data_IF_463261733850
#
_entry.id   IF_463261733850
#
_cell.length_a   1.000
_cell.length_b   1.000
_cell.length_c   1.000
_cell.angle_alpha   90.00
_cell.angle_beta   90.00
_cell.angle_gamma   90.00
#
_symmetry.space_group_name_H-M   'P 1'
#
loop_
_entity.id
_entity.type
_entity.pdbx_description
1 polymer ?
#
# COMPACT_ATOMS: atom_id res chain seq x y z
N UNK A 1 2.06 -21.49 9.23
CA UNK A 1 1.90 -20.15 9.99
C UNK A 1 3.06 -18.81 10.06
N UNK A 2 4.33 -19.30 9.50
CA UNK A 2 5.31 -18.67 9.74
C UNK A 2 5.75 -17.99 8.03
N UNK A 3 4.84 -18.22 7.06
CA UNK A 3 5.55 -17.65 5.86
C UNK A 3 4.68 -16.51 5.01
N UNK A 4 5.13 -16.12 4.08
CA UNK A 4 4.41 -14.33 3.52
C UNK A 4 3.61 -15.76 1.82
N UNK A 5 2.21 -15.21 2.02
CA UNK A 5 1.94 -15.81 0.42
C UNK A 5 2.17 -14.73 -0.50
N UNK A 6 3.16 -15.46 -1.63
CA UNK A 6 3.26 -14.74 -3.09
C UNK A 6 2.89 -14.88 -4.09
N UNK A 7 1.93 -16.08 -4.06
CA UNK A 7 1.27 -16.69 -5.61
C UNK A 7 -0.11 -16.31 -5.23
N UNK A 8 -0.93 -15.82 -4.36
CA UNK A 8 -2.08 -16.64 -4.57
C UNK A 8 -2.52 -14.97 -4.92
N UNK A 9 -3.03 -14.85 -6.22
CA UNK A 9 -3.92 -13.50 -6.73
C UNK A 9 -4.71 -13.08 -5.50
N UNK A 10 -4.81 -11.72 -5.72
CA UNK A 10 -6.04 -10.98 -5.00
C UNK A 10 -7.13 -10.46 -6.34
N UNK A 11 -8.32 -10.77 -5.45
CA UNK A 11 -9.34 -10.71 -5.95
C UNK A 11 -9.65 -8.74 -6.26
N UNK A 12 -10.17 -9.18 -7.51
CA UNK A 12 -10.39 -7.30 -8.52
C UNK A 12 -12.12 -7.18 -8.50
N UNK A 13 -12.53 -6.18 -7.91
CA UNK A 13 -13.76 -5.53 -8.30
C UNK A 13 -13.83 -4.58 -8.83
N UNK A 14 -14.03 -4.55 -10.10
CA UNK A 14 -14.21 -3.22 -10.82
C UNK A 14 -15.50 -2.08 -10.27
N UNK A 15 -14.47 -0.89 -10.45
CA UNK A 15 -15.27 0.35 -9.73
C UNK A 15 -16.92 0.86 -10.80
N UNK A 16 -16.54 -0.03 -12.42
CA UNK A 16 -17.24 0.26 -13.36
C UNK A 16 -18.45 -0.79 -13.22
N UNK A 17 -18.52 -1.76 -12.60
CA UNK A 17 -19.71 -2.15 -11.86
C UNK A 17 -20.24 -1.93 -10.49
N UNK A 18 -21.54 -1.43 -9.98
CA UNK A 18 -21.64 -0.83 -8.85
C UNK A 18 -22.08 -2.08 -8.13
N UNK A 19 -22.63 -3.52 -8.15
CA UNK A 19 -22.62 -4.65 -7.86
C UNK A 19 -21.17 -5.35 -7.28
N UNK A 20 -19.99 -5.35 -7.96
CA UNK A 20 -19.10 -5.94 -7.79
C UNK A 20 -17.99 -4.68 -6.82
N UNK A 21 -18.76 -3.28 -7.32
CA UNK A 21 -17.91 -2.24 -6.11
C UNK A 21 -18.36 -2.62 -4.72
N UNK A 22 -19.62 -2.83 -4.28
CA UNK A 22 -20.21 -3.25 -2.99
C UNK A 22 -19.27 -4.87 -2.69
N UNK A 23 -19.63 -5.98 -3.39
CA UNK A 23 -18.85 -6.95 -3.48
C UNK A 23 -17.72 -6.96 -2.68
N UNK A 24 -16.69 -5.81 -3.01
CA UNK A 24 -15.27 -5.23 -2.82
C UNK A 24 -15.48 -4.53 -1.65
N UNK A 25 -16.85 -3.83 -1.11
CA UNK A 25 -16.61 -3.21 0.23
C UNK A 25 -17.05 -4.31 1.35
N UNK A 26 -17.92 -5.91 1.04
CA UNK A 26 -18.26 -7.09 1.35
C UNK A 26 -16.97 -7.62 1.97
N UNK A 27 -15.65 -7.69 0.69
CA UNK A 27 -14.66 -8.22 1.18
C UNK A 27 -13.95 -7.17 1.94
N UNK A 28 -13.31 -5.98 1.90
CA UNK A 28 -12.91 -5.18 2.50
C UNK A 28 -13.19 -5.20 3.86
N UNK A 29 -14.73 -5.59 4.29
CA UNK A 29 -14.98 -5.68 5.83
C UNK A 29 -14.46 -7.10 6.42
N UNK A 30 -15.02 -7.92 5.56
CA UNK A 30 -14.38 -9.37 5.86
C UNK A 30 -12.84 -9.69 6.03
N UNK A 31 -12.09 -9.28 4.77
CA UNK A 31 -10.63 -9.07 5.02
C UNK A 31 -10.09 -8.00 5.40
N UNK A 32 -10.43 -6.50 5.57
CA UNK A 32 -9.12 -5.61 5.95
C UNK A 32 -8.76 -5.21 4.62
N UNK A 33 -8.89 -5.52 3.89
CA UNK A 33 -8.35 -5.05 2.40
C UNK A 33 -9.04 -5.45 1.31
N UNK A 34 -9.18 -4.57 0.11
CA UNK A 34 -9.85 -4.84 -1.20
C UNK A 34 -8.42 -4.01 -2.52
N UNK A 35 -8.71 -4.83 -3.69
CA UNK A 35 -8.57 -4.10 -4.57
C UNK A 35 -9.31 -3.84 -5.02
N UNK A 36 -9.82 -2.46 -5.65
CA UNK A 36 -10.44 -2.21 -6.55
C UNK A 36 -9.97 -1.31 -7.69
N UNK A 37 -10.26 -2.36 -8.51
CA UNK A 37 -10.00 -2.48 -10.54
C UNK A 37 -10.51 -0.85 -11.11
N UNK A 38 -9.87 -0.69 -12.33
CA UNK A 38 -10.85 1.07 -13.37
C UNK A 38 -11.01 1.63 -12.67
N UNK A 39 -9.85 1.84 -12.01
CA UNK A 39 -10.00 3.38 -11.20
C UNK A 39 -9.34 4.50 -11.84
N UNK A 40 -7.72 4.41 -12.34
CA UNK A 40 -7.29 4.61 -13.62
C UNK A 40 -7.27 4.45 -14.70
N UNK A 41 -7.37 5.04 -16.15
CA UNK A 41 -7.18 4.56 -17.49
C UNK A 41 -5.57 4.99 -17.42
N UNK A 42 -5.20 4.20 -18.68
CA UNK A 42 -3.77 4.10 -18.81
C UNK A 42 -3.06 5.34 -18.87
N UNK A 43 -3.76 6.18 -19.85
CA UNK A 43 -3.31 7.64 -19.53
C UNK A 43 -3.04 8.46 -18.36
N UNK A 44 -4.19 8.19 -17.67
CA UNK A 44 -3.84 8.93 -16.28
C UNK A 44 -2.55 8.33 -15.35
N UNK A 45 -2.70 6.76 -15.49
CA UNK A 45 -1.28 6.48 -15.23
C UNK A 45 -0.48 7.06 -15.54
N UNK A 46 -0.11 7.12 -17.03
CA UNK A 46 1.19 7.81 -17.67
C UNK A 46 1.39 9.06 -16.91
N UNK A 47 0.22 9.93 -16.98
CA UNK A 47 0.53 11.43 -16.56
C UNK A 47 0.80 11.54 -15.29
N UNK A 48 0.25 10.33 -14.36
CA UNK A 48 0.44 10.64 -13.20
C UNK A 48 2.25 10.27 -13.08
N UNK A 49 2.84 9.17 -13.38
CA UNK A 49 3.96 9.10 -13.34
C UNK A 49 4.81 10.32 -14.24
N UNK A 50 4.48 10.73 -15.31
CA UNK A 50 5.01 12.24 -15.47
C UNK A 50 4.94 13.44 -13.94
N UNK A 51 3.91 13.62 -13.49
CA UNK A 51 3.71 14.75 -12.34
C UNK A 51 4.82 13.78 -11.44
N UNK A 52 5.39 12.73 -11.09
CA UNK A 52 5.63 12.11 -9.82
C UNK A 52 7.42 12.52 -10.52
N UNK A 53 7.84 12.39 -11.86
CA UNK A 53 8.90 12.57 -12.00
C UNK A 53 9.84 13.93 -12.23
N UNK A 54 8.40 14.80 -12.62
CA UNK A 54 8.48 16.17 -12.21
C UNK A 54 8.73 16.82 -10.88
N UNK A 55 7.74 15.96 -10.36
CA UNK A 55 8.17 16.25 -8.61
C UNK A 55 9.39 16.17 -8.34
N UNK A 56 9.87 14.71 -8.77
CA UNK A 56 11.31 14.36 -8.07
C UNK A 56 12.61 15.19 -8.73
N UNK A 57 12.99 15.62 -10.19
CA UNK A 57 13.53 16.18 -10.26
C UNK A 57 13.23 17.54 -9.80
N UNK A 58 12.02 18.28 -9.78
CA UNK A 58 11.85 19.87 -8.89
C UNK A 58 12.82 19.84 -7.42
N UNK A 59 12.27 18.91 -6.56
CA UNK A 59 13.10 18.77 -5.84
C UNK A 59 14.79 18.71 -5.06
N UNK A 60 15.18 18.27 -6.37
CA UNK A 60 16.55 17.64 -6.53
C UNK A 60 17.67 18.98 -7.30
N UNK A 61 16.73 20.18 -7.76
CA UNK A 61 17.27 21.11 -8.29
C UNK A 61 17.84 20.47 -9.69
N UNK A 62 17.11 19.54 -10.26
CA UNK A 62 17.52 18.98 -11.56
C UNK A 62 18.47 17.81 -11.70
N UNK A 63 19.03 17.42 -10.58
CA UNK A 63 20.44 16.57 -9.91
C UNK A 63 19.74 15.44 -10.20
N UNK A 64 18.89 14.87 -9.50
CA UNK A 64 18.09 13.78 -10.07
C UNK A 64 17.69 14.11 -11.36
N UNK A 65 18.05 12.49 -11.99
CA UNK A 65 17.69 12.36 -13.25
C UNK A 65 17.25 11.17 -13.76
N UNK A 66 15.55 10.95 -14.52
CA UNK A 66 14.71 10.09 -14.68
C UNK A 66 15.84 8.87 -15.55
N UNK A 67 16.44 9.52 -16.44
CA UNK A 67 17.01 8.17 -17.14
C UNK A 67 18.87 8.34 -17.16
N UNK A 68 19.04 8.26 -15.70
CA UNK A 68 20.17 8.26 -14.96
C UNK A 68 19.95 7.08 -13.56
N UNK A 69 19.71 5.80 -13.47
CA UNK A 69 19.53 5.25 -12.14
C UNK A 69 20.44 5.53 -11.05
N UNK A 70 21.94 6.00 -11.24
CA UNK A 70 23.11 6.35 -10.66
C UNK A 70 22.79 7.79 -9.63
N UNK A 71 21.78 9.11 -10.40
CA UNK A 71 21.65 10.28 -9.68
C UNK A 71 20.25 9.36 -8.58
N UNK A 72 19.80 8.59 -9.02
CA UNK A 72 18.68 7.92 -7.91
C UNK A 72 18.58 7.95 -6.50
N UNK A 73 18.50 8.74 -5.52
CA UNK A 73 18.65 8.87 -4.16
C UNK A 73 17.44 7.67 -3.55
N UNK A 74 18.16 7.21 -2.17
CA UNK A 74 17.48 6.55 -1.32
C UNK A 74 16.61 8.25 -0.60
N UNK A 75 15.30 7.65 -0.62
CA UNK A 75 14.24 8.27 0.05
C UNK A 75 14.01 7.90 1.62
N UNK A 76 14.13 6.75 1.53
CA UNK A 76 14.16 5.81 3.22
C UNK A 76 14.56 4.66 2.88
N UNK A 77 14.64 3.88 4.49
CA UNK A 77 14.75 2.56 4.10
C UNK A 77 13.69 1.95 3.77
N UNK A 78 12.14 2.49 3.95
CA UNK A 78 11.17 2.11 3.24
C UNK A 78 10.99 2.12 2.10
N UNK A 79 11.35 2.93 1.11
CA UNK A 79 10.92 3.84 0.43
C UNK A 79 9.76 4.27 0.30
N UNK A 80 9.52 5.28 1.26
CA UNK A 80 8.50 5.65 1.13
C UNK A 80 9.11 7.45 1.76
N UNK A 81 8.14 8.17 0.16
CA UNK A 81 8.58 9.52 0.49
C UNK A 81 7.29 10.15 1.43
N UNK A 82 7.96 11.26 2.48
CA UNK A 82 6.84 11.62 3.36
C UNK A 82 7.15 12.84 3.76
N UNK A 83 8.25 13.55 2.97
CA UNK A 83 8.82 15.10 3.51
C UNK A 83 8.70 15.53 1.64
N UNK A 84 9.76 16.78 1.60
CA UNK A 84 10.28 17.47 0.70
C UNK A 84 8.82 18.11 -0.02
N UNK A 85 7.49 18.45 0.48
CA UNK A 85 6.31 18.98 0.18
C UNK A 85 5.88 17.68 -1.13
N UNK A 86 5.91 17.18 -0.88
CA UNK A 86 5.41 15.46 -1.30
C UNK A 86 3.47 15.52 -1.57
N UNK A 87 3.29 15.51 -0.15
CA UNK A 87 2.17 15.77 0.51
C UNK A 87 1.02 16.48 -0.61
N UNK A 88 2.13 17.76 -0.67
CA UNK A 88 1.23 18.79 -1.27
C UNK A 88 1.84 19.01 -3.10
N UNK A 89 1.96 18.07 -3.53
CA UNK A 89 2.89 17.66 -5.03
C UNK A 89 1.33 17.92 -5.70
N UNK A 90 1.92 18.62 -7.32
CA UNK A 90 0.39 17.79 -8.21
C UNK A 90 0.61 16.56 -8.25
N UNK A 91 1.33 15.75 -8.49
CA UNK A 91 0.95 14.19 -8.70
C UNK A 91 0.05 14.00 -7.59
N UNK A 92 0.52 13.92 -6.41
CA UNK A 92 -0.24 13.72 -5.28
C UNK A 92 -1.98 13.72 -5.63
N UNK A 93 -1.65 15.80 -5.45
CA UNK A 93 -3.43 16.67 -6.13
C UNK A 93 -4.36 15.37 -7.09
N UNK A 94 -3.57 15.28 -8.51
CA UNK A 94 -4.19 14.55 -8.92
C UNK A 94 -4.51 13.35 -9.12
N UNK A 95 -3.70 12.69 -7.86
CA UNK A 95 -4.86 11.35 -7.61
C UNK A 95 -5.85 11.46 -6.56
N UNK A 96 -5.76 12.48 -5.52
CA UNK A 96 -6.62 12.81 -4.02
C UNK A 96 -8.19 13.34 -5.33
N UNK A 97 -8.05 14.17 -6.22
CA UNK A 97 -9.24 14.62 -7.01
C UNK A 97 -9.43 14.13 -7.94
N UNK A 98 -8.74 12.57 -8.39
CA UNK A 98 -9.32 11.42 -9.54
C UNK A 98 -11.27 11.42 -9.01
N UNK A 99 -11.54 11.95 -9.99
CA UNK A 99 -13.03 11.48 -9.57
C UNK A 99 -13.54 9.90 -9.38
N UNK A 100 -12.58 9.18 -10.20
CA UNK A 100 -13.59 7.69 -9.04
C UNK A 100 -12.70 7.09 -7.92
N UNK A 101 -11.61 7.31 -7.68
CA UNK A 101 -10.83 7.62 -6.30
C UNK A 101 -12.01 8.48 -4.96
N UNK A 102 -12.41 9.12 -5.51
CA UNK A 102 -13.47 10.30 -4.93
C UNK A 102 -15.03 9.28 -4.25
N UNK A 103 -15.31 9.07 -5.51
CA UNK A 103 -16.52 8.38 -5.74
C UNK A 103 -16.66 6.81 -4.84
N UNK A 104 -15.30 6.19 -4.88
CA UNK A 104 -15.15 5.07 -3.90
C UNK A 104 -15.14 5.26 -2.91
N UNK A 105 -14.52 6.07 -1.89
CA UNK A 105 -14.18 7.07 -0.63
C UNK A 105 -15.89 7.66 -0.21
N UNK A 106 -16.74 8.23 -0.92
CA UNK A 106 -17.61 8.46 -0.62
C UNK A 106 -18.60 7.52 -0.65
N UNK A 107 -18.66 6.96 -1.40
CA UNK A 107 -19.54 5.03 -1.09
C UNK A 107 -19.34 4.75 0.38
N UNK A 108 -17.87 4.07 0.34
CA UNK A 108 -17.82 3.77 1.57
C UNK A 108 -17.83 4.38 2.89
N UNK A 109 -17.46 5.78 3.12
CA UNK A 109 -17.93 6.14 4.09
C UNK A 109 -19.23 6.74 3.92
N UNK A 110 -20.10 6.93 3.05
CA UNK A 110 -21.28 7.52 2.77
C UNK A 110 -21.95 8.61 3.23
N UNK A 111 -20.81 9.68 2.56
CA UNK A 111 -20.86 10.91 2.49
C UNK A 111 -19.73 11.44 1.48
N UNK A 112 -20.36 12.92 0.79
CA UNK A 112 -19.23 13.55 -0.22
C UNK A 112 -18.23 14.43 0.31
N UNK A 113 -18.58 14.79 2.32
CA UNK A 113 -17.81 15.64 2.63
C UNK A 113 -16.74 14.97 3.22
N UNK A 114 -15.59 14.65 2.27
CA UNK A 114 -14.54 13.64 2.93
C UNK A 114 -13.53 14.75 3.15
N UNK A 115 -12.90 13.97 4.21
CA UNK A 115 -11.16 14.84 4.51
C UNK A 115 -10.28 14.08 3.84
N UNK A 116 -9.05 14.64 3.50
CA UNK A 116 -7.99 13.74 2.75
C UNK A 116 -6.41 13.76 3.57
N UNK A 117 -5.94 12.69 4.03
CA UNK A 117 -4.57 13.54 4.52
C UNK A 117 -3.49 13.51 3.92
N UNK A 118 -2.19 14.07 3.73
CA UNK A 118 -1.65 15.09 3.18
C UNK A 118 -0.04 14.17 3.21
N UNK A 119 -0.49 12.60 2.69
CA UNK A 119 0.18 11.67 3.31
C UNK A 119 1.28 11.57 2.02
N UNK A 120 2.36 10.79 2.26
CA UNK A 120 3.45 10.17 0.96
C UNK A 120 2.59 9.29 -0.49
N UNK A 121 4.15 9.04 -1.03
CA UNK A 121 4.21 8.41 -1.59
C UNK A 121 5.11 7.26 -1.73
N UNK A 122 4.90 5.36 -1.74
CA UNK A 122 5.77 4.78 -2.27
C UNK A 122 6.96 4.91 -3.06
N UNK A 123 7.84 5.07 -3.31
CA UNK A 123 9.24 5.16 -4.59
C UNK A 123 10.18 4.07 -4.08
N UNK A 124 10.22 3.15 -4.95
CA UNK A 124 10.68 1.52 -5.48
C UNK A 124 11.48 1.88 -6.47
N UNK A 125 13.23 1.66 -5.95
CA UNK A 125 14.15 1.02 -6.85
C UNK A 125 14.42 -0.21 -7.22
N UNK A 126 14.71 -0.87 -8.28
CA UNK A 126 14.76 -2.03 -8.64
C UNK A 126 16.11 -2.68 -8.15
N UNK A 127 16.25 -3.17 -6.99
CA UNK A 127 17.27 -3.56 -6.46
C UNK A 127 18.44 -4.36 -7.35
N UNK A 128 17.79 -5.47 -8.48
CA UNK A 128 18.71 -5.93 -9.26
C UNK A 128 19.90 -5.02 -9.94
N UNK A 129 19.48 -4.30 -10.09
CA UNK A 129 19.85 -2.62 -10.67
C UNK A 129 21.17 -2.67 -9.61
N UNK A 130 20.92 -2.62 -8.34
CA UNK A 130 21.84 -2.64 -7.37
C UNK A 130 21.50 -3.07 -6.14
N UNK A 131 21.99 -4.14 -5.19
CA UNK A 131 21.96 -4.82 -4.11
C UNK A 131 21.38 -3.73 -3.10
N UNK A 132 22.66 -3.17 -3.13
CA UNK A 132 21.83 -1.82 -2.11
C UNK A 132 20.39 -0.53 -2.06
N UNK A 133 19.95 -1.14 -2.67
CA UNK A 133 18.38 -0.52 -3.02
C UNK A 133 16.91 -1.53 -2.49
N UNK A 134 18.10 -2.29 -2.03
CA UNK A 134 16.66 -3.30 -1.70
C UNK A 134 16.43 -2.39 -0.61
N UNK A 135 14.37 -2.36 -0.06
CA UNK A 135 14.02 -1.95 1.16
C UNK A 135 13.60 -3.21 2.29
N UNK A 136 13.96 -2.26 3.07
CA UNK A 136 14.06 -3.19 4.88
C UNK A 136 12.47 -4.17 4.36
N UNK A 137 12.49 -5.44 4.93
CA UNK A 137 11.32 -6.12 5.06
C UNK A 137 11.52 -5.91 6.89
N UNK A 138 10.34 -6.77 7.75
CA UNK A 138 10.51 -6.90 8.98
C UNK A 138 9.64 -5.28 10.19
N UNK A 139 8.92 -4.57 9.53
CA UNK A 139 8.05 -3.44 10.02
C UNK A 139 6.32 -3.59 9.93
N UNK A 140 6.43 -5.16 10.24
CA UNK A 140 4.98 -4.98 10.28
C UNK A 140 4.04 -4.10 11.45
N UNK A 141 3.08 -3.27 10.85
CA UNK A 141 2.44 -2.11 11.75
C UNK A 141 1.28 -2.80 11.53
N UNK A 142 0.28 -1.44 12.20
CA UNK A 142 -1.09 -0.82 12.08
C UNK A 142 -0.78 0.63 12.53
N UNK A 143 -1.56 1.21 11.65
CA UNK A 143 -1.51 2.50 11.22
C UNK A 143 -3.09 3.26 12.63
N UNK A 144 -3.91 2.17 12.96
CA UNK A 144 -4.58 3.14 14.17
C UNK A 144 -4.00 2.83 15.88
N UNK A 145 -4.80 3.51 16.47
CA UNK A 145 -4.28 2.93 18.14
C UNK A 145 -5.28 2.23 18.73
N UNK A 146 -4.90 1.09 18.92
CA UNK A 146 -6.01 0.28 19.52
C UNK A 146 -6.65 0.42 21.05
N UNK A 147 -5.56 1.43 21.47
CA UNK A 147 -6.31 2.35 22.88
C UNK A 147 -6.90 3.14 22.72
N UNK A 148 -6.65 3.97 21.86
CA UNK A 148 -7.73 5.46 22.21
C UNK A 148 -8.35 5.31 20.89
N UNK A 149 -8.89 4.71 20.05
CA UNK A 149 -9.09 4.18 18.48
C UNK A 149 -9.93 3.05 17.99
N UNK A 150 -10.08 2.50 18.82
CA UNK A 150 -10.46 0.67 18.79
C UNK A 150 -11.43 0.31 17.79
N UNK A 151 -12.31 1.31 17.23
CA UNK A 151 -13.35 1.35 16.04
C UNK A 151 -12.65 1.22 15.29
N UNK A 152 -13.27 1.13 13.70
CA UNK A 152 -12.68 1.79 11.98
C UNK A 152 -12.78 2.80 12.24
N UNK A 153 -11.63 3.81 12.53
CA UNK A 153 -11.74 5.25 12.45
C UNK A 153 -11.20 6.06 10.84
N UNK A 154 -10.07 4.81 10.21
CA UNK A 154 -9.84 5.14 8.91
C UNK A 154 -9.79 3.60 7.99
N UNK A 155 -9.63 4.12 6.79
CA UNK A 155 -9.04 3.40 5.44
C UNK A 155 -8.28 3.94 5.30
N UNK A 156 -7.08 3.27 4.60
CA UNK A 156 -5.99 3.69 3.64
C UNK A 156 -6.33 3.15 2.15
N UNK A 157 -5.56 4.03 1.13
CA UNK A 157 -5.71 3.83 -0.02
C UNK A 157 -4.57 3.84 -0.60
N UNK A 158 -4.03 2.97 -1.51
CA UNK A 158 -2.72 3.32 -2.58
C UNK A 158 -3.42 2.71 -4.28
N UNK A 159 -3.42 3.77 -4.46
CA UNK A 159 -3.10 4.02 -6.41
C UNK A 159 -2.23 3.56 -7.07
N UNK A 160 -2.03 2.17 -7.39
CA UNK A 160 -0.62 1.49 -8.30
C UNK A 160 -0.34 2.72 -9.50
N UNK A 161 0.98 2.65 -9.73
CA UNK A 161 0.42 3.45 -11.31
C UNK A 161 1.31 1.97 -12.07
N UNK A 162 1.47 0.78 -11.23
CA UNK A 162 2.29 -0.16 -12.13
C UNK A 162 1.74 -1.33 -11.84
N UNK A 163 2.20 -2.96 -12.56
CA UNK A 163 1.35 -4.12 -12.63
C UNK A 163 2.32 -4.28 -11.07
N UNK A 164 1.87 -4.88 -10.22
CA UNK A 164 2.11 -5.95 -9.27
C UNK A 164 2.67 -6.95 -9.42
N UNK A 165 4.13 -7.40 -9.41
CA UNK A 165 5.13 -8.41 -9.43
C UNK A 165 6.39 -9.02 -8.60
N UNK A 166 6.96 -9.74 -8.69
CA UNK A 166 7.89 -10.08 -7.47
C UNK A 166 9.34 -9.54 -7.72
N UNK A 167 9.34 -8.81 -8.99
CA UNK A 167 10.61 -7.64 -8.89
C UNK A 167 10.59 -6.73 -8.38
N UNK A 168 9.13 -6.53 -7.55
CA UNK A 168 9.07 -4.92 -7.78
C UNK A 168 8.68 -5.39 -5.88
N UNK A 169 8.68 -4.03 -4.95
CA UNK A 169 8.19 -3.66 -3.56
C UNK A 169 6.98 -3.56 -4.18
N UNK A 170 5.97 -4.59 -2.45
CA UNK A 170 4.61 -4.12 -2.69
C UNK A 170 3.98 -4.00 -1.51
N UNK A 171 2.65 -4.09 -1.58
CA UNK A 171 1.94 -3.95 0.06
C UNK A 171 2.09 -5.73 0.41
N UNK A 172 2.51 -6.17 1.41
CA UNK A 172 1.79 -7.57 2.26
C UNK A 172 1.03 -6.77 3.27
N UNK A 173 -0.21 -7.27 3.39
CA UNK A 173 -1.43 -7.51 4.21
C UNK A 173 -1.37 -8.85 4.89
N UNK A 174 -2.22 -8.80 6.13
CA UNK A 174 -2.27 -9.59 7.22
C UNK A 174 -3.80 -10.09 7.12
N UNK A 175 -4.40 -10.79 6.64
CA UNK A 175 -6.14 -10.07 6.13
C UNK A 175 -6.47 -10.66 7.29
N UNK A 176 -7.97 -10.55 7.78
CA UNK A 176 -8.92 -10.57 8.95
C UNK A 176 -8.20 -10.01 9.96
N UNK A 177 -6.93 -9.71 10.22
CA UNK A 177 -6.31 -9.04 11.81
C UNK A 177 -7.30 -7.65 11.79
N UNK A 178 -7.60 -7.11 11.01
CA UNK A 178 -8.42 -6.03 11.97
C UNK A 178 -9.16 -6.37 12.62
N UNK A 179 -10.19 -7.61 12.65
CA UNK A 179 -10.86 -8.16 13.16
C UNK A 179 -10.67 -8.60 14.85
N UNK A 180 -9.22 -8.58 15.22
CA UNK A 180 -8.71 -8.96 16.11
C UNK A 180 -7.60 -7.77 16.86
N UNK A 181 -7.88 -6.54 16.41
CA UNK A 181 -7.20 -5.22 16.38
C UNK A 181 -6.98 -4.68 18.04
N UNK A 182 -8.27 -5.53 18.63
CA UNK A 182 -7.93 -5.01 20.20
C UNK A 182 -6.91 -5.87 20.57
N UNK A 183 -6.60 -6.98 20.72
CA UNK A 183 -5.14 -7.78 20.99
C UNK A 183 -4.25 -7.03 21.06
N UNK A 184 -3.78 -6.44 19.72
CA UNK A 184 -2.58 -5.18 19.96
C UNK A 184 -2.79 -4.24 21.24
N UNK A 185 -3.97 -4.47 22.20
CA UNK A 185 -3.60 -2.98 23.62
C UNK A 185 -2.42 -3.13 24.63
N UNK A 186 -1.76 -4.72 24.71
CA UNK A 186 -0.60 -4.38 25.37
C UNK A 186 0.56 -3.79 25.00
N UNK A 187 1.04 -4.31 23.23
CA UNK A 187 1.59 -3.62 22.63
C UNK A 187 1.85 -2.22 22.74
N UNK A 188 0.72 -1.53 22.72
CA UNK A 188 0.60 -0.24 22.19
C UNK A 188 1.36 0.75 23.54
N UNK A 189 2.62 1.01 22.51
CA UNK A 189 3.30 2.17 24.09
C UNK A 189 2.73 3.28 24.50
N UNK A 190 2.21 3.79 23.70
CA UNK A 190 2.04 5.44 23.62
C UNK A 190 0.78 5.89 22.74
N UNK A 191 0.44 7.26 22.51
CA UNK A 191 -0.63 8.05 21.63
C UNK A 191 -1.15 8.20 20.48
N UNK A 192 0.48 7.34 19.66
CA UNK A 192 0.49 7.95 18.60
C UNK A 192 -0.21 6.32 17.83
N UNK A 193 -0.94 6.62 16.50
CA UNK A 193 -1.53 5.67 15.62
C UNK A 193 -0.69 4.99 15.13
N UNK A 194 0.60 5.23 14.79
CA UNK A 194 1.65 3.82 14.51
C UNK A 194 1.97 2.82 15.41
N UNK A 195 1.35 1.80 15.67
CA UNK A 195 1.71 1.07 16.20
C UNK A 195 2.52 -0.52 15.82
N UNK A 196 3.95 -0.69 16.19
CA UNK A 196 4.85 -1.64 14.92
C UNK A 196 4.53 -2.62 15.74
N UNK A 197 4.09 -4.23 15.42
CA UNK A 197 3.55 -5.53 15.38
C UNK A 197 5.05 -5.87 15.16
N UNK A 198 5.26 -6.84 16.23
CA UNK A 198 6.34 -8.21 16.18
C UNK A 198 5.75 -8.94 15.22
N UNK A 199 6.16 -9.93 14.87
CA UNK A 199 5.91 -11.25 13.73
C UNK A 199 5.38 -12.01 14.52
N UNK A 200 5.79 -12.03 16.40
CA UNK A 200 5.06 -13.24 16.91
C UNK A 200 3.78 -12.68 17.20
N UNK A 201 3.68 -11.83 17.37
CA UNK A 201 2.24 -10.68 17.91
C UNK A 201 1.47 -10.76 16.30
N UNK A 202 1.56 -10.63 15.35
CA UNK A 202 1.15 -11.02 14.05
C UNK A 202 0.50 -12.46 13.76
N UNK A 203 1.61 -13.37 14.13
CA UNK A 203 1.29 -15.17 14.35
C UNK A 203 0.17 -15.18 15.28
N UNK A 204 0.23 -14.59 16.19
CA UNK A 204 -0.89 -14.62 17.43
C UNK A 204 -2.24 -14.48 16.77
N UNK A 205 -2.27 -13.09 16.10
CA UNK A 205 -3.39 -12.40 15.49
C UNK A 205 -4.15 -13.76 14.73
N UNK A 206 -3.11 -14.25 13.69
CA UNK A 206 -3.75 -15.30 12.69
C UNK A 206 -4.08 -16.49 13.34
N UNK A 207 -3.20 -17.04 14.57
CA UNK A 207 -3.50 -18.38 15.08
C UNK A 207 -4.75 -18.31 15.72
N UNK A 208 -5.29 -16.72 16.53
CA UNK A 208 -6.42 -16.76 17.14
C UNK A 208 -7.58 -16.62 16.19
N UNK A 209 -7.49 -16.01 14.69
CA UNK A 209 -8.31 -16.55 13.74
C UNK A 209 -8.53 -17.66 13.58
N UNK A 210 -7.44 -18.26 13.41
CA UNK A 210 -7.66 -19.85 13.29
C UNK A 210 -8.86 -20.89 13.84
N UNK A 211 -8.69 -20.43 15.33
CA UNK A 211 -9.26 -20.99 16.28
C UNK A 211 -10.48 -20.58 16.49
N UNK A 212 -11.03 -19.42 15.56
CA UNK A 212 -12.65 -18.83 15.34
C UNK A 212 -12.78 -19.69 14.24
N UNK A 213 -11.77 -20.58 13.70
CA UNK A 213 -12.71 -20.95 11.82
C UNK A 213 -13.19 -20.19 10.98
N UNK A 214 -12.07 -19.02 11.35
CA UNK A 214 -12.11 -17.57 10.34
C UNK A 214 -11.14 -17.35 9.41
N UNK A 215 -10.01 -18.30 9.40
CA UNK A 215 -8.71 -18.39 8.98
C UNK A 215 -8.07 -19.80 8.72
N UNK A 216 -7.47 -19.92 7.59
CA UNK A 216 -7.06 -21.72 7.72
C UNK A 216 -5.67 -21.69 7.79
N UNK A 217 -5.15 -20.67 8.20
CA UNK A 217 -3.72 -20.40 8.93
C UNK A 217 -2.40 -20.65 8.03
N UNK A 218 -2.88 -21.30 6.69
CA UNK A 218 -2.05 -20.99 5.69
C UNK A 218 -0.67 -20.39 5.43
N UNK A 219 -0.55 -19.48 5.51
CA UNK A 219 0.56 -18.03 5.99
C UNK A 219 0.20 -17.38 7.19
N UNK A 220 1.01 -16.13 7.06
CA UNK A 220 0.96 -15.57 8.44
C UNK A 220 0.54 -13.99 7.65
N UNK A 221 0.82 -13.64 6.39
CA UNK A 221 0.32 -12.98 5.61
C UNK A 221 -0.05 -13.05 3.97
N UNK A 222 0.11 -12.00 3.26
CA UNK A 222 0.41 -12.08 2.01
C UNK A 222 0.87 -10.78 1.12
N UNK A 223 1.39 -11.29 -0.02
CA UNK A 223 1.77 -10.20 -1.04
C UNK A 223 0.29 -9.63 -1.62
N UNK A 224 -0.19 -8.68 -1.84
CA UNK A 224 -1.69 -7.73 -2.84
C UNK A 224 -1.31 -8.04 -3.96
N UNK A 225 -2.19 -8.42 -4.99
CA UNK A 225 -1.63 -8.53 -6.26
C UNK A 225 -2.67 -7.50 -6.79
N UNK A 226 -2.31 -6.57 -8.06
CA UNK A 226 -2.87 -5.83 -8.61
C UNK A 226 -1.80 -5.09 -9.53
N UNK A 227 -3.11 -4.04 -10.59
CA UNK A 227 -2.42 -3.76 -11.51
C UNK A 227 -2.74 -2.49 -11.47
N UNK A 228 -1.30 -1.76 -12.32
CA UNK A 228 -1.67 -0.01 -13.02
C UNK A 228 -2.95 -0.06 -12.45
N UNK A 229 -3.37 1.56 -12.07
CA UNK A 229 -4.77 2.44 -12.10
C UNK A 229 -5.47 1.47 -11.23
N UNK A 230 -4.89 0.66 -10.51
CA UNK A 230 -6.19 -0.42 -9.28
C UNK A 230 -6.01 0.91 -8.41
N UNK A 231 -7.14 0.82 -7.30
CA UNK A 231 -6.63 1.64 -5.93
C UNK A 231 -6.87 0.21 -5.12
N UNK A 232 -5.86 0.06 -4.09
CA UNK A 232 -5.83 -0.85 -3.15
C UNK A 232 -6.67 -0.31 -2.20
N UNK A 233 -7.75 -0.59 -1.23
CA UNK A 233 -8.42 0.06 0.35
C UNK A 233 -7.88 -1.23 1.20
N UNK A 234 -7.33 -0.82 2.76
CA UNK A 234 -7.38 -0.94 3.48
C UNK A 234 -7.44 -0.70 4.80
N UNK A 235 -8.01 -1.62 5.78
CA UNK A 235 -8.48 -0.94 6.93
C UNK A 235 -7.26 -0.50 8.11
N UNK A 236 -6.85 0.69 8.55
CA UNK A 236 -6.01 0.98 9.38
C UNK A 236 -5.78 0.44 10.32
N UNK A 237 -6.31 -0.82 10.70
CA UNK A 237 -6.46 -1.53 12.02
C UNK A 237 -5.64 -2.81 11.45
N UNK A 238 -5.45 -3.06 10.09
CA UNK A 238 -4.71 -4.22 9.35
C UNK A 238 -3.55 -4.28 9.84
N UNK A 239 -3.01 -5.50 10.41
CA UNK A 239 -1.46 -5.45 10.00
C UNK A 239 -0.57 -5.83 8.58
N UNK A 240 0.12 -4.69 8.24
CA UNK A 240 0.51 -5.06 7.11
C UNK A 240 1.97 -4.03 6.74
N UNK A 241 2.21 -4.19 5.61
CA UNK A 241 3.62 -3.27 6.13
C UNK A 241 4.30 -3.43 4.38
N UNK A 242 5.49 -2.16 3.77
CA UNK A 242 5.62 -2.72 2.56
C UNK A 242 6.43 -4.00 2.17
N UNK A 243 6.40 -4.60 1.46
CA UNK A 243 7.04 -6.19 1.01
C UNK A 243 8.60 -5.10 0.47
N UNK A 244 9.55 -5.66 0.63
CA UNK A 244 10.39 -5.48 -0.71
C UNK A 244 10.42 -6.89 -1.87
N UNK A 245 10.95 -6.14 -2.82
CA UNK A 245 11.17 -7.35 -3.96
C UNK A 245 11.58 -8.53 -3.48
N UNK A 246 11.34 -9.66 -4.24
CA UNK A 246 11.35 -11.29 -3.51
C UNK A 246 12.10 -11.82 -5.21
N UNK A 247 12.07 -11.30 -6.30
CA UNK A 247 12.56 -11.93 -7.28
C UNK A 247 13.88 -11.98 -7.15
N UNK A 248 14.78 -13.10 -7.24
CA UNK A 248 16.30 -13.52 -7.78
C UNK A 248 17.08 -13.83 -8.97
N UNK A 249 15.90 -13.04 -9.45
CA UNK A 249 16.27 -13.52 -11.36
C UNK A 249 17.30 -12.00 -11.41
N UNK A 250 18.20 -12.42 -12.10
CA UNK A 250 18.75 -11.48 -12.37
C UNK A 250 18.63 -10.33 -13.52
N UNK A 251 18.59 -9.21 -13.82
CA UNK A 251 18.13 -8.38 -14.11
C UNK A 251 18.67 -8.39 -16.17
N UNK A 252 17.97 -7.97 -16.64
CA UNK A 252 18.32 -8.26 -18.48
C UNK A 252 19.20 -6.95 -18.85
N UNK A 253 19.92 -7.25 -19.37
CA UNK A 253 21.04 -5.97 -20.03
C UNK A 253 20.31 -4.91 -20.25
N UNK A 254 19.01 -5.05 -21.14
CA UNK A 254 18.23 -4.11 -21.68
C UNK A 254 16.86 -3.73 -21.03
N UNK A 255 16.68 -4.19 -19.98
CA UNK A 255 15.49 -4.43 -19.11
C UNK A 255 15.54 -2.61 -18.31
N UNK A 256 13.96 -2.08 -18.35
CA UNK A 256 14.30 -0.74 -18.01
C UNK A 256 14.65 -0.94 -16.51
N UNK A 257 15.14 0.23 -16.32
CA UNK A 257 14.99 0.68 -14.59
C UNK A 257 14.07 1.23 -14.50
N UNK A 258 12.77 1.28 -13.31
CA UNK A 258 11.71 1.85 -13.59
C UNK A 258 11.71 2.39 -11.67
N UNK A 259 11.36 3.18 -11.69
CA UNK A 259 10.86 4.02 -10.43
C UNK A 259 9.43 3.50 -10.28
N UNK A 260 9.33 2.43 -9.33
CA UNK A 260 8.07 2.29 -9.07
C UNK A 260 7.16 3.12 -7.79
N UNK A 261 5.92 3.34 -8.24
CA UNK A 261 5.43 4.45 -7.60
C UNK A 261 4.10 3.69 -6.89
N UNK A 262 3.50 4.14 -5.48
CA UNK A 262 2.10 3.53 -5.24
C UNK A 262 1.95 5.19 -4.26
N UNK A 263 0.65 6.20 -4.51
CA UNK A 263 -0.20 6.71 -3.23
C UNK A 263 -0.58 6.44 -2.42
N UNK A 264 -0.09 6.88 -1.25
CA UNK A 264 -0.91 6.96 0.29
C UNK A 264 -1.81 7.88 0.20
N UNK A 265 -3.44 7.05 0.42
CA UNK A 265 -4.23 8.14 0.24
C UNK A 265 -5.02 7.79 2.23
N UNK A 266 -4.84 8.52 2.89
CA UNK A 266 -5.83 8.49 4.26
C UNK A 266 -6.98 9.13 3.95
N UNK A 267 -8.24 8.61 3.80
CA UNK A 267 -9.23 9.17 3.70
C UNK A 267 -10.34 8.54 5.00
#
# INVERSE_FOLDING_TARGET
>A
MNQIDYTTTSPRFSVTDNKQLDEGFTYLNAHGYVVISDVMSQDEVNMNKELLWKFIESVSNSTIKRDDPETWPSFSSHGVINGLGIGQSEFLWSVRSNRQVKNIFARLWNTRQLLVSFDGCGVYRDWRYNSTWKTNDSWDHVDQNPKLKPDRCCIQGIVSLTDQNQRISGLIVYPRTHLRFTELWDITKNSRDFVQVSSDHAITLVKLLVKRGMDQGRTRGKLVHYHAGDLILFDGRLVHCNSPATAIEERRPNEHVDLLHYVLLYM
#
